data_IF_157251735296
#
_entry.id   IF_157251735296
#
_cell.length_a   1.000
_cell.length_b   1.000
_cell.length_c   1.000
_cell.angle_alpha   90.00
_cell.angle_beta   90.00
_cell.angle_gamma   90.00
#
_symmetry.space_group_name_H-M   'P 1'
#
loop_
_entity.id
_entity.type
_entity.pdbx_description
1 polymer ?
#
# COMPACT_ATOMS: atom_id res chain seq x y z
N UNK A 1 -67.93 23.20 17.31
CA UNK A 1 -66.88 23.36 17.88
C UNK A 1 -65.99 22.47 18.14
N UNK A 2 -64.60 22.78 17.83
CA UNK A 2 -63.27 22.34 18.53
C UNK A 2 -62.59 21.60 16.95
N UNK A 3 -61.91 22.57 16.15
CA UNK A 3 -61.05 22.73 15.45
C UNK A 3 -59.44 22.83 15.84
N UNK A 4 -59.55 23.38 16.94
CA UNK A 4 -58.49 24.24 17.48
C UNK A 4 -57.58 23.00 18.26
N UNK A 5 -58.07 22.14 18.78
CA UNK A 5 -57.08 20.73 19.25
C UNK A 5 -56.38 19.74 18.55
N UNK A 6 -56.88 19.74 17.53
CA UNK A 6 -55.96 18.86 16.69
C UNK A 6 -55.02 19.42 15.74
N UNK A 7 -54.60 20.40 15.19
CA UNK A 7 -53.78 21.18 14.66
C UNK A 7 -52.72 21.83 15.40
N UNK A 8 -53.27 21.81 16.90
CA UNK A 8 -52.58 22.30 18.01
C UNK A 8 -51.38 20.67 18.17
N UNK A 9 -52.28 19.68 18.47
CA UNK A 9 -51.53 18.11 18.90
C UNK A 9 -50.55 18.05 17.62
N UNK A 10 -51.18 18.16 16.45
CA UNK A 10 -50.38 17.83 15.31
C UNK A 10 -48.46 18.63 15.79
N UNK A 11 -48.79 19.90 15.53
CA UNK A 11 -47.45 20.90 15.65
C UNK A 11 -46.76 20.23 16.81
N UNK A 12 -47.01 19.80 17.84
CA UNK A 12 -46.58 19.70 19.01
C UNK A 12 -45.90 18.10 18.76
N UNK A 13 -46.76 17.24 17.99
CA UNK A 13 -46.06 16.29 17.00
C UNK A 13 -44.99 16.07 16.66
N UNK A 14 -44.98 16.96 15.51
CA UNK A 14 -44.23 17.66 14.75
C UNK A 14 -42.38 18.39 15.54
N UNK A 15 -42.55 19.19 16.32
CA UNK A 15 -41.53 19.37 17.26
C UNK A 15 -40.89 18.31 17.86
N UNK A 16 -42.02 17.07 18.56
CA UNK A 16 -41.24 16.12 19.29
C UNK A 16 -40.30 15.25 18.42
N UNK A 17 -40.56 15.35 16.95
CA UNK A 17 -40.08 14.21 16.05
C UNK A 17 -38.66 15.02 15.73
N UNK A 18 -38.39 16.50 15.69
CA UNK A 18 -37.30 17.18 15.01
C UNK A 18 -36.86 17.15 16.21
N UNK A 19 -36.91 17.25 17.25
CA UNK A 19 -36.37 17.44 18.41
C UNK A 19 -35.33 15.79 18.58
N UNK A 20 -36.36 14.68 18.91
CA UNK A 20 -35.55 13.11 19.04
C UNK A 20 -34.55 13.24 17.86
N UNK A 21 -34.74 13.33 16.28
CA UNK A 21 -33.90 13.53 15.44
C UNK A 21 -32.73 14.21 15.49
N UNK A 22 -33.06 15.39 15.78
CA UNK A 22 -32.12 16.03 16.12
C UNK A 22 -31.00 16.00 16.94
N UNK A 23 -31.88 15.67 18.06
CA UNK A 23 -30.90 15.19 19.29
C UNK A 23 -30.13 13.96 19.49
N UNK A 24 -30.41 13.23 18.94
CA UNK A 24 -30.07 11.79 18.62
C UNK A 24 -29.07 11.77 17.54
N UNK A 25 -28.95 12.73 15.90
CA UNK A 25 -28.25 12.73 15.46
C UNK A 25 -27.23 13.51 16.16
N UNK A 26 -27.08 14.59 17.23
CA UNK A 26 -26.10 15.03 17.73
C UNK A 26 -25.29 14.25 18.61
N UNK A 27 -25.75 13.62 19.40
CA UNK A 27 -25.57 13.08 20.70
C UNK A 27 -24.94 11.92 19.80
N UNK A 28 -24.91 10.94 18.74
CA UNK A 28 -24.28 10.28 17.57
C UNK A 28 -23.16 11.12 17.22
N UNK A 29 -22.83 12.03 16.87
CA UNK A 29 -21.72 12.67 16.70
C UNK A 29 -20.68 13.04 17.18
N UNK A 30 -21.22 13.51 18.76
CA UNK A 30 -20.21 13.83 19.60
C UNK A 30 -20.06 12.88 20.70
N UNK A 31 -20.60 11.38 21.01
CA UNK A 31 -20.43 10.69 21.61
C UNK A 31 -19.47 9.59 20.40
N UNK A 32 -18.64 9.51 20.26
CA UNK A 32 -17.79 8.83 19.23
C UNK A 32 -17.41 7.57 20.07
N UNK A 33 -17.87 6.36 18.83
CA UNK A 33 -17.85 5.25 19.70
C UNK A 33 -16.47 4.88 19.56
N UNK A 34 -15.37 4.52 20.58
CA UNK A 34 -14.70 3.93 20.90
C UNK A 34 -14.93 2.37 20.40
N UNK A 35 -14.76 2.03 19.25
CA UNK A 35 -14.82 0.55 18.79
C UNK A 35 -13.44 0.16 19.90
N UNK A 36 -13.50 -0.04 20.75
CA UNK A 36 -12.01 -0.99 21.23
C UNK A 36 -11.40 -2.31 20.89
N UNK A 37 -10.48 -1.72 20.35
CA UNK A 37 -9.88 -3.46 20.41
C UNK A 37 -10.15 -4.32 21.35
N UNK A 38 -10.70 -5.45 21.53
CA UNK A 38 -10.85 -6.73 22.16
C UNK A 38 -8.94 -7.04 22.24
N UNK A 39 -8.70 -6.87 23.55
CA UNK A 39 -7.49 -6.99 23.70
C UNK A 39 -7.60 -8.62 24.35
N UNK A 40 -7.67 -9.93 22.81
CA UNK A 40 -7.51 -11.10 23.00
C UNK A 40 -5.99 -11.47 23.56
N UNK A 41 -5.49 -11.60 25.03
CA UNK A 41 -3.89 -12.36 25.15
C UNK A 41 -4.10 -13.56 25.03
N UNK A 42 -3.04 -14.09 24.23
CA UNK A 42 -2.47 -15.37 24.04
C UNK A 42 -3.38 -15.93 22.75
N UNK A 43 -2.89 -16.13 21.89
CA UNK A 43 -2.33 -16.85 21.45
C UNK A 43 -1.31 -16.64 20.04
N UNK A 44 -0.42 -16.68 20.07
CA UNK A 44 0.91 -16.78 19.07
C UNK A 44 0.46 -16.00 17.92
N UNK A 45 0.59 -14.75 17.36
CA UNK A 45 0.69 -14.09 16.21
C UNK A 45 1.30 -14.96 15.14
N UNK A 46 1.40 -16.12 14.65
CA UNK A 46 2.20 -16.32 13.21
C UNK A 46 1.36 -14.80 12.75
N UNK A 47 2.59 -14.19 11.89
CA UNK A 47 2.48 -12.64 12.02
C UNK A 47 1.20 -12.76 10.40
N UNK A 48 0.30 -12.11 10.73
CA UNK A 48 -0.99 -11.83 9.69
C UNK A 48 -0.35 -10.58 9.15
N UNK A 49 1.11 -10.65 8.34
CA UNK A 49 1.39 -9.50 7.76
C UNK A 49 0.02 -9.12 6.75
N UNK A 50 -0.62 -8.81 6.73
CA UNK A 50 -1.23 -7.65 5.59
C UNK A 50 -1.20 -8.04 4.36
N UNK A 51 -1.69 -8.79 3.11
CA UNK A 51 -1.13 -8.83 2.00
C UNK A 51 -0.23 -7.47 1.31
N UNK A 52 -0.95 -6.41 1.93
CA UNK A 52 -0.04 -5.15 1.44
C UNK A 52 1.21 -5.27 2.06
N UNK A 53 1.87 -5.66 3.30
CA UNK A 53 2.84 -5.25 3.58
C UNK A 53 4.10 -6.09 2.93
N UNK A 54 3.64 -6.94 2.08
CA UNK A 54 4.01 -8.03 0.87
C UNK A 54 4.52 -7.59 -0.39
N UNK A 55 3.86 -6.35 -0.72
CA UNK A 55 3.66 -5.96 -1.94
C UNK A 55 4.21 -5.01 -2.15
N UNK A 56 5.71 -4.34 -3.21
CA UNK A 56 5.98 -2.82 -2.81
C UNK A 56 6.15 -2.34 -4.53
N UNK A 57 5.57 -1.33 -4.47
CA UNK A 57 5.62 -0.46 -6.28
C UNK A 57 7.02 0.34 -6.12
N UNK A 58 7.70 0.22 -4.65
CA UNK A 58 8.85 1.46 -4.87
C UNK A 58 9.22 2.21 -3.08
N UNK A 59 7.86 2.09 -2.71
CA UNK A 59 7.51 2.82 -1.43
C UNK A 59 7.72 1.40 -0.22
N UNK A 60 8.50 0.12 -0.31
CA UNK A 60 9.15 -0.71 0.27
C UNK A 60 10.33 -1.29 -0.24
N UNK A 61 11.01 -1.91 0.38
CA UNK A 61 12.15 -2.53 0.00
C UNK A 61 12.49 -3.76 0.67
N UNK A 62 12.65 -4.99 -0.18
CA UNK A 62 12.43 -6.12 0.39
C UNK A 62 13.85 -7.05 0.40
N UNK A 63 15.10 -5.96 -0.18
CA UNK A 63 16.71 -6.05 -0.28
C UNK A 63 17.16 -6.57 1.18
N UNK A 64 17.66 -7.59 1.44
CA UNK A 64 18.23 -7.95 2.83
C UNK A 64 19.28 -7.04 2.86
N UNK A 65 19.63 -6.71 4.30
CA UNK A 65 20.53 -5.86 4.42
C UNK A 65 20.59 -4.29 4.96
N UNK A 66 22.04 -3.74 4.60
CA UNK A 66 21.32 -2.40 4.57
C UNK A 66 21.70 -1.45 3.23
N UNK A 67 21.06 -0.75 3.20
CA UNK A 67 20.81 0.01 1.85
C UNK A 67 21.15 1.26 2.41
N UNK A 68 21.89 1.75 0.85
CA UNK A 68 22.55 3.19 0.96
C UNK A 68 21.19 4.40 1.82
N UNK A 69 21.67 5.33 2.23
CA UNK A 69 20.55 6.13 2.78
C UNK A 69 19.95 7.04 1.50
N UNK A 70 20.95 6.99 0.06
CA UNK A 70 20.18 7.81 -0.77
C UNK A 70 18.89 6.69 -1.21
N UNK A 71 19.32 5.34 -1.48
CA UNK A 71 17.90 4.18 -2.00
C UNK A 71 16.76 4.52 -0.34
N UNK A 72 17.38 4.79 0.39
CA UNK A 72 16.12 4.48 1.65
C UNK A 72 15.31 6.21 1.30
N UNK A 73 15.70 7.05 1.14
CA UNK A 73 15.37 8.42 0.66
C UNK A 73 14.77 8.55 -0.64
N UNK A 74 15.11 7.29 -1.85
CA UNK A 74 14.37 6.97 -2.86
C UNK A 74 13.05 6.93 -2.63
N UNK A 75 13.34 5.42 -1.44
CA UNK A 75 11.79 4.59 -1.48
C UNK A 75 10.62 5.79 -0.51
N UNK A 76 11.24 7.00 0.11
CA UNK A 76 10.57 7.57 1.00
C UNK A 76 9.77 8.58 0.00
N UNK A 77 10.87 8.76 -0.69
CA UNK A 77 10.15 10.11 -2.06
C UNK A 77 9.23 9.25 -3.13
N UNK A 78 9.23 8.06 -3.29
CA UNK A 78 7.75 7.31 -4.01
C UNK A 78 6.91 7.03 -3.04
N UNK A 79 6.72 6.81 -1.49
CA UNK A 79 5.75 6.92 -0.46
C UNK A 79 5.29 8.20 -0.55
N UNK A 80 6.51 9.05 -0.42
CA UNK A 80 5.59 10.61 -0.39
C UNK A 80 4.94 11.15 -2.16
N UNK A 81 5.07 10.16 -2.78
CA UNK A 81 4.31 10.99 -4.37
C UNK A 81 5.26 11.67 -4.92
N UNK A 82 6.65 11.86 -4.18
CA UNK A 82 7.72 13.31 -4.64
C UNK A 82 8.61 12.34 -5.97
N UNK A 83 8.05 11.67 -6.81
CA UNK A 83 8.50 11.01 -7.96
C UNK A 83 9.83 11.76 -8.83
N UNK A 84 9.77 13.23 -8.90
CA UNK A 84 11.22 13.63 -9.20
C UNK A 84 12.70 13.51 -8.12
N UNK A 85 12.41 13.60 -6.68
CA UNK A 85 13.13 12.95 -5.38
C UNK A 85 13.78 11.56 -5.78
N UNK A 86 12.21 11.37 -6.20
CA UNK A 86 12.29 9.65 -5.94
C UNK A 86 13.16 9.20 -6.98
N UNK A 87 13.34 9.82 -8.61
CA UNK A 87 14.04 10.01 -9.84
C UNK A 87 15.80 10.26 -9.06
N UNK A 88 16.04 11.31 -9.16
CA UNK A 88 17.25 11.73 -7.99
C UNK A 88 18.12 10.81 -7.49
N UNK A 89 16.82 9.94 -6.06
CA UNK A 89 17.55 9.24 -5.26
C UNK A 89 18.22 8.41 -5.78
N UNK A 90 16.84 7.14 -6.31
CA UNK A 90 17.34 6.24 -7.41
C UNK A 90 18.74 6.31 -8.05
N UNK A 91 18.47 7.66 -9.14
CA UNK A 91 19.91 7.50 -10.24
C UNK A 91 21.62 8.09 -9.29
N UNK A 92 21.02 7.93 -8.12
CA UNK A 92 22.20 8.39 -7.51
C UNK A 92 23.01 6.98 -6.54
N UNK A 93 21.73 6.26 -6.03
CA UNK A 93 22.09 4.77 -5.80
C UNK A 93 22.42 4.05 -6.39
N UNK A 94 21.91 3.81 -8.01
CA UNK A 94 22.37 3.15 -8.77
C UNK A 94 24.06 3.78 -9.23
N UNK A 95 24.33 4.84 -9.01
CA UNK A 95 25.85 5.39 -9.21
C UNK A 95 26.68 4.63 -8.22
N UNK A 96 26.37 4.33 -7.11
CA UNK A 96 27.01 3.72 -5.90
C UNK A 96 26.93 2.16 -6.48
N UNK A 97 25.68 1.83 -6.67
CA UNK A 97 25.57 0.01 -6.98
C UNK A 97 25.19 0.08 -8.34
N UNK A 98 25.52 -0.25 -9.24
CA UNK A 98 24.87 -0.16 -10.91
C UNK A 98 24.38 -1.55 -11.08
N UNK A 99 24.67 -2.53 -10.25
CA UNK A 99 23.89 -3.53 -10.34
C UNK A 99 22.97 -4.27 -9.13
N UNK A 100 22.25 -2.89 -8.67
CA UNK A 100 21.12 -3.39 -7.63
C UNK A 100 19.51 -3.00 -8.76
N UNK A 101 19.16 -4.28 -8.47
CA UNK A 101 18.00 -4.42 -9.65
C UNK A 101 16.24 -3.93 -9.14
N UNK A 102 16.29 -3.86 -7.34
CA UNK A 102 15.27 -3.39 -6.83
C UNK A 102 15.41 -1.90 -7.22
N UNK A 103 16.40 -0.95 -7.29
CA UNK A 103 16.88 0.37 -7.62
C UNK A 103 16.19 0.48 -8.77
N UNK A 104 16.58 -0.18 -9.82
CA UNK A 104 16.59 0.06 -11.07
C UNK A 104 14.87 -0.02 -11.60
N UNK A 105 14.48 -0.94 -10.97
CA UNK A 105 12.56 -1.06 -10.95
C UNK A 105 12.22 0.43 -10.39
N UNK A 106 12.83 0.69 -9.23
CA UNK A 106 11.73 1.98 -8.46
C UNK A 106 12.10 3.14 -9.28
N UNK A 107 13.47 2.94 -9.51
CA UNK A 107 13.64 4.54 -10.59
C UNK A 107 12.73 4.40 -11.83
N UNK A 108 12.41 3.23 -12.78
CA UNK A 108 11.48 2.93 -13.99
C UNK A 108 10.27 3.39 -13.26
N UNK A 109 9.94 2.68 -12.08
CA UNK A 109 8.05 3.11 -11.35
C UNK A 109 8.10 4.54 -11.67
N UNK A 110 9.38 5.11 -10.87
CA UNK A 110 9.35 6.67 -10.33
C UNK A 110 9.15 7.53 -12.15
N UNK A 111 9.52 7.00 -13.08
CA UNK A 111 10.16 7.79 -14.44
C UNK A 111 8.41 7.79 -15.05
N UNK A 112 7.54 6.74 -14.23
CA UNK A 112 6.24 6.42 -14.85
C UNK A 112 5.15 7.27 -13.86
N UNK A 113 5.58 7.05 -12.82
CA UNK A 113 5.01 8.09 -11.64
C UNK A 113 3.23 7.95 -11.50
N UNK A 114 2.19 8.71 -11.42
CA UNK A 114 1.14 8.50 -11.86
C UNK A 114 0.46 8.54 -13.18
N UNK A 115 1.12 8.18 -13.91
CA UNK A 115 0.67 8.27 -15.65
C UNK A 115 0.16 6.62 -15.74
N UNK A 116 -0.66 6.48 -16.33
CA UNK A 116 -0.90 5.15 -17.12
C UNK A 116 0.16 4.17 -17.04
N UNK A 117 0.35 3.06 -16.85
CA UNK A 117 1.09 2.34 -17.12
C UNK A 117 0.17 0.45 -17.08
N UNK A 118 0.65 -0.11 -17.76
CA UNK A 118 0.51 -1.79 -17.51
C UNK A 118 1.33 -2.55 -16.37
N UNK A 119 0.75 -2.99 -15.52
CA UNK A 119 1.40 -3.06 -13.94
C UNK A 119 1.33 -5.16 -14.16
N UNK A 120 2.62 -5.52 -14.29
CA UNK A 120 3.36 -7.29 -14.06
C UNK A 120 3.57 -7.15 -12.43
N UNK A 121 3.23 -8.19 -11.64
CA UNK A 121 3.65 -8.56 -10.35
C UNK A 121 4.74 -9.77 -10.78
N UNK A 122 5.53 -9.85 -10.09
CA UNK A 122 6.46 -10.88 -9.77
C UNK A 122 6.14 -11.44 -8.29
N UNK A 123 5.96 -12.84 -7.89
CA UNK A 123 6.32 -13.34 -6.72
C UNK A 123 8.07 -13.83 -6.85
N UNK A 124 8.28 -13.19 -5.30
CA UNK A 124 10.12 -13.85 -5.57
C UNK A 124 9.84 -14.30 -4.15
N UNK A 125 11.23 -15.30 -3.81
CA UNK A 125 11.16 -16.12 -3.07
C UNK A 125 12.09 -15.30 -1.76
N UNK A 126 12.01 -14.42 -1.49
CA UNK A 126 13.22 -13.10 -0.83
C UNK A 126 13.30 -13.74 0.86
N UNK A 127 12.49 -14.57 1.34
CA UNK A 127 12.09 -15.34 2.20
C UNK A 127 12.99 -16.42 2.60
N UNK A 128 13.41 -17.42 1.22
CA UNK A 128 13.74 -18.44 1.47
C UNK A 128 15.25 -18.47 0.67
N UNK A 129 15.09 -17.86 -0.27
CA UNK A 129 16.72 -17.18 -1.69
C UNK A 129 16.32 -16.03 -1.38
N UNK A 130 17.23 -15.27 -0.97
CA UNK A 130 17.70 -13.78 -1.60
C UNK A 130 18.26 -13.83 -2.81
N UNK A 131 18.90 -14.56 -2.89
CA UNK A 131 20.30 -14.22 -4.26
C UNK A 131 18.85 -15.03 -5.32
N UNK A 132 18.27 -15.82 -5.68
CA UNK A 132 17.31 -16.49 -6.33
C UNK A 132 16.48 -15.28 -6.82
N UNK A 133 16.09 -14.27 -5.50
CA UNK A 133 14.99 -13.37 -5.68
C UNK A 133 15.71 -11.70 -6.39
N UNK A 134 17.02 -11.63 -5.90
CA UNK A 134 17.44 -10.53 -7.02
C UNK A 134 17.71 -10.89 -8.39
N UNK A 135 18.12 -12.09 -8.79
CA UNK A 135 18.30 -12.81 -10.21
C UNK A 135 16.74 -12.70 -10.85
N UNK A 136 16.02 -13.21 -10.46
CA UNK A 136 14.33 -12.55 -10.74
C UNK A 136 13.98 -11.41 -11.27
N UNK A 137 14.62 -10.44 -9.73
CA UNK A 137 14.02 -8.79 -9.84
C UNK A 137 14.97 -8.12 -10.96
N UNK A 138 16.56 -9.16 -11.56
CA UNK A 138 17.61 -8.36 -12.45
C UNK A 138 16.49 -8.68 -13.94
N UNK A 139 16.34 -9.75 -13.94
CA UNK A 139 15.63 -9.90 -15.62
C UNK A 139 14.54 -9.12 -15.57
N UNK A 140 13.46 -8.74 -14.57
CA UNK A 140 12.28 -8.08 -14.62
C UNK A 140 12.48 -6.71 -14.98
N UNK A 141 13.87 -6.12 -14.28
CA UNK A 141 14.59 -4.83 -14.10
C UNK A 141 15.05 -4.18 -15.61
N UNK A 142 15.52 -5.29 -15.97
CA UNK A 142 16.43 -5.10 -17.67
C UNK A 142 14.96 -5.03 -18.60
N UNK A 143 13.96 -6.21 -18.85
CA UNK A 143 12.93 -6.13 -19.63
C UNK A 143 12.49 -4.88 -19.55
N UNK A 144 11.89 -4.29 -18.23
CA UNK A 144 11.18 -3.04 -17.99
C UNK A 144 11.45 -2.07 -18.22
N UNK A 145 13.27 -1.97 -18.11
CA UNK A 145 13.68 -0.86 -19.09
C UNK A 145 14.09 -0.89 -20.22
N UNK A 146 14.77 -2.04 -20.98
CA UNK A 146 14.56 -1.86 -22.38
C UNK A 146 13.11 -1.30 -23.47
N UNK A 147 11.98 -2.24 -22.47
CA UNK A 147 10.61 -2.01 -23.04
C UNK A 147 9.99 -0.27 -23.05
N UNK A 148 10.82 0.32 -21.48
CA UNK A 148 10.06 1.16 -21.76
C UNK A 148 10.72 2.43 -22.47
N UNK A 149 12.40 2.08 -22.44
CA UNK A 149 13.20 2.89 -23.09
C UNK A 149 12.78 2.45 -24.98
N UNK A 150 11.89 1.68 -25.73
CA UNK A 150 11.66 1.50 -26.73
C UNK A 150 9.99 1.95 -26.93
N UNK A 151 9.43 2.87 -26.15
CA UNK A 151 8.09 3.36 -26.18
C UNK A 151 6.83 2.86 -25.60
N UNK A 152 7.18 1.71 -24.66
CA UNK A 152 6.12 0.30 -24.38
C UNK A 152 5.61 -0.40 -24.90
N UNK A 153 4.53 -0.62 -24.22
CA UNK A 153 3.56 -1.46 -25.08
C UNK A 153 2.87 -0.98 -25.61
N UNK A 154 2.58 -1.02 -26.89
CA UNK A 154 1.67 0.51 -27.45
C UNK A 154 1.34 1.30 -27.01
N UNK A 155 2.61 1.87 -27.07
CA UNK A 155 2.55 3.45 -26.29
C UNK A 155 2.23 3.54 -24.64
N UNK A 156 2.74 2.53 -24.02
CA UNK A 156 1.86 2.40 -22.77
C UNK A 156 3.04 1.74 -22.40
N UNK A 157 3.86 2.52 -21.06
CA UNK A 157 4.90 1.98 -20.13
C UNK A 157 4.47 0.45 -19.22
N UNK A 158 5.49 0.06 -19.17
CA UNK A 158 5.03 -1.04 -17.93
C UNK A 158 6.10 -0.71 -16.50
N UNK A 159 4.88 -0.53 -15.94
CA UNK A 159 5.10 -0.65 -14.32
C UNK A 159 5.71 -1.96 -13.80
N UNK A 160 6.39 -2.39 -12.36
CA UNK A 160 6.69 -3.19 -11.58
C UNK A 160 5.99 -3.95 -11.12
N UNK A 161 5.77 -4.25 -10.07
CA UNK A 161 5.45 -4.74 -8.18
C UNK A 161 6.00 -5.90 -7.94
N UNK A 162 7.13 -5.69 -7.11
CA UNK A 162 7.37 -7.08 -6.36
C UNK A 162 6.86 -7.65 -5.53
N UNK A 163 6.22 -8.98 -5.30
CA UNK A 163 5.60 -9.21 -4.11
C UNK A 163 6.44 -10.22 -3.10
N UNK A 164 6.51 -9.92 -2.13
CA UNK A 164 7.51 -11.23 -1.55
C UNK A 164 6.73 -12.55 -0.93
N UNK A 165 7.26 -13.24 -0.99
CA UNK A 165 7.14 -14.91 -0.77
C UNK A 165 6.84 -14.87 0.57
N UNK A 166 6.34 -15.23 1.43
CA UNK A 166 6.66 -15.74 2.76
C UNK A 166 6.56 -17.08 2.68
N UNK A 167 7.41 -18.17 3.41
CA UNK A 167 7.42 -19.51 3.20
C UNK A 167 6.02 -20.22 4.09
N UNK A 168 5.22 -20.36 3.74
CA UNK A 168 4.08 -21.64 4.53
C UNK A 168 4.36 -22.27 5.04
N UNK A 169 5.31 -22.18 6.71
CA UNK A 169 5.42 -23.24 7.50
C UNK A 169 4.33 -23.71 8.07
N UNK A 170 3.86 -24.75 7.18
CA UNK A 170 2.93 -25.70 7.99
C UNK A 170 3.22 -27.05 7.80
N UNK A 171 4.13 -27.14 8.18
CA UNK A 171 5.25 -28.77 8.26
C UNK A 171 5.11 -29.12 9.84
N UNK A 172 3.04 -29.14 11.15
CA UNK A 172 3.34 -29.92 11.85
C UNK A 172 3.45 -31.40 11.76
N UNK A 173 5.25 -31.78 12.00
CA UNK A 173 5.00 -33.36 12.08
C UNK A 173 4.31 -34.05 13.03
N UNK A 174 3.29 -34.80 13.42
CA UNK A 174 2.98 -35.70 13.63
C UNK A 174 3.95 -36.40 14.90
N UNK A 175 3.89 -35.67 16.32
CA UNK A 175 3.69 -36.31 17.31
C UNK A 175 2.90 -35.69 18.60
#
# INVERSE_FOLDING_TARGET
>A
MSQKNETTILALALLLTVGIVGGGFWWFTNNGVKIGNTNIQNQQPGNNSSLQDRISFGEKSFTPGDISPVKKEGVQAIAAKSYDKAIANFTAALKLNRNDPEALIFLNNARIGSSKSYTIVASVPFGTDPNASLEILRGIAQAQNQINSSGGVKGVPLGSISVFEVPQTDNNPLR
#
